data_IF_816962150467
#
_entry.id   IF_816962150467
#
_cell.length_a   1.000
_cell.length_b   1.000
_cell.length_c   1.000
_cell.angle_alpha   90.00
_cell.angle_beta   90.00
_cell.angle_gamma   90.00
#
_symmetry.space_group_name_H-M   'P 1'
#
loop_
_entity.id
_entity.type
_entity.pdbx_description
1 polymer ?
#
# COMPACT_ATOMS: atom_id res chain seq x y z
N UNK A 1 -27.49 -34.90 -27.45
CA UNK A 1 -26.57 -34.18 -25.80
C UNK A 1 -25.40 -33.60 -26.53
N UNK A 2 -25.69 -32.10 -26.23
CA UNK A 2 -25.02 -31.07 -26.87
C UNK A 2 -24.11 -30.90 -24.95
N UNK A 3 -22.54 -31.40 -25.49
CA UNK A 3 -21.80 -31.01 -24.49
C UNK A 3 -21.65 -28.87 -24.09
N UNK A 4 -22.17 -28.52 -22.88
CA UNK A 4 -22.16 -27.53 -22.31
C UNK A 4 -20.68 -27.55 -22.06
N UNK A 5 -19.92 -27.30 -22.62
CA UNK A 5 -18.81 -27.17 -22.13
C UNK A 5 -18.32 -25.67 -21.02
N UNK A 6 -18.19 -26.03 -19.69
CA UNK A 6 -18.01 -24.68 -18.71
C UNK A 6 -16.74 -23.93 -19.36
N UNK A 7 -17.21 -22.99 -19.64
CA UNK A 7 -16.04 -22.09 -20.07
C UNK A 7 -15.51 -21.10 -18.34
N UNK A 8 -14.68 -21.90 -17.75
CA UNK A 8 -13.82 -21.46 -16.50
C UNK A 8 -13.17 -20.56 -17.25
N UNK A 9 -13.67 -19.78 -16.87
CA UNK A 9 -12.89 -18.41 -17.24
C UNK A 9 -11.49 -17.49 -16.45
N UNK A 10 -10.49 -17.76 -17.45
CA UNK A 10 -9.04 -17.90 -17.04
C UNK A 10 -8.88 -16.79 -15.92
N UNK A 11 -8.84 -17.24 -14.91
CA UNK A 11 -8.44 -16.66 -14.11
C UNK A 11 -7.25 -15.81 -13.59
N UNK A 12 -7.19 -14.46 -13.36
CA UNK A 12 -6.31 -13.31 -13.42
C UNK A 12 -4.65 -13.72 -12.27
N UNK A 13 -4.40 -13.63 -12.73
CA UNK A 13 -2.87 -14.01 -11.83
C UNK A 13 -2.06 -12.61 -11.73
N UNK A 14 -1.22 -12.61 -10.57
CA UNK A 14 0.02 -11.76 -10.64
C UNK A 14 1.51 -12.68 -10.90
N UNK A 15 2.13 -12.40 -11.81
CA UNK A 15 3.68 -12.55 -11.42
C UNK A 15 4.61 -12.67 -10.32
N UNK A 16 4.67 -13.94 -9.66
CA UNK A 16 5.74 -13.54 -8.43
C UNK A 16 7.18 -14.35 -8.45
N UNK A 17 8.04 -14.51 -7.52
CA UNK A 17 8.24 -15.63 -7.41
C UNK A 17 8.31 -17.06 -6.95
N UNK A 18 6.95 -17.28 -6.80
CA UNK A 18 6.46 -18.34 -6.32
C UNK A 18 6.12 -18.88 -7.16
N UNK A 19 5.47 -18.53 -8.42
CA UNK A 19 5.18 -18.60 -9.65
C UNK A 19 3.45 -17.87 -9.62
N UNK A 20 2.74 -17.78 -10.84
CA UNK A 20 1.27 -17.33 -10.93
C UNK A 20 0.68 -17.29 -9.58
N UNK A 21 0.22 -16.03 -8.89
CA UNK A 21 -0.63 -15.44 -7.92
C UNK A 21 -2.20 -15.16 -8.27
N UNK A 22 -3.48 -15.98 -7.48
CA UNK A 22 -4.44 -15.51 -8.09
C UNK A 22 -4.54 -13.74 -7.63
N UNK A 23 -5.18 -13.19 -8.74
CA UNK A 23 -5.69 -11.69 -8.20
C UNK A 23 -6.28 -11.68 -7.12
N UNK A 24 -6.58 -10.79 -5.98
CA UNK A 24 -7.38 -10.72 -5.28
C UNK A 24 -8.46 -9.63 -5.47
N UNK A 25 -9.60 -9.59 -5.47
CA UNK A 25 -10.83 -8.90 -6.31
C UNK A 25 -10.56 -6.97 -5.14
N UNK A 26 -10.80 -7.20 -4.00
CA UNK A 26 -10.71 -5.98 -3.70
C UNK A 26 -9.07 -5.51 -2.48
N UNK A 27 -8.60 -4.67 -2.87
CA UNK A 27 -7.37 -4.20 -1.83
C UNK A 27 -6.82 -3.26 -1.51
N UNK A 28 -6.70 -2.66 -0.24
CA UNK A 28 -6.53 -1.86 0.68
C UNK A 28 -5.36 -1.35 1.10
N UNK A 29 -4.80 -0.25 0.31
CA UNK A 29 -3.57 0.01 0.52
C UNK A 29 -3.32 0.70 1.79
N UNK A 30 -2.98 0.68 2.91
CA UNK A 30 -2.72 1.88 3.79
C UNK A 30 -1.21 2.39 4.61
N UNK A 31 -1.10 3.26 3.74
CA UNK A 31 0.31 4.17 4.65
C UNK A 31 0.31 5.12 5.37
N UNK A 32 1.53 5.38 5.98
CA UNK A 32 1.57 6.72 6.42
C UNK A 32 1.36 8.26 6.02
N UNK A 33 2.30 8.15 5.12
CA UNK A 33 2.40 9.52 4.50
C UNK A 33 2.03 9.53 2.41
N UNK A 34 1.21 10.46 2.20
CA UNK A 34 1.80 10.33 0.29
C UNK A 34 2.85 10.17 0.13
N UNK A 35 3.06 9.52 -0.96
CA UNK A 35 4.25 8.70 -1.75
C UNK A 35 4.57 7.51 -1.14
N UNK A 36 4.57 7.05 0.21
CA UNK A 36 5.09 5.46 1.01
C UNK A 36 4.43 4.47 0.00
N UNK A 37 3.24 4.46 -0.06
CA UNK A 37 2.32 3.03 -1.65
C UNK A 37 3.55 3.36 -2.90
N UNK A 38 3.66 4.36 -3.10
CA UNK A 38 4.40 4.65 -4.86
C UNK A 38 5.87 4.10 -4.41
N UNK A 39 6.90 4.87 -3.52
CA UNK A 39 7.61 3.83 -2.83
C UNK A 39 7.30 2.44 -2.99
N UNK A 40 6.77 2.09 -2.19
CA UNK A 40 6.53 0.66 -1.67
C UNK A 40 6.03 -0.55 -2.75
N UNK A 41 5.20 -0.47 -3.06
CA UNK A 41 4.39 -1.18 -4.22
C UNK A 41 3.19 -0.21 -5.58
N UNK A 42 3.83 0.83 -5.90
CA UNK A 42 3.28 1.19 -6.86
C UNK A 42 2.76 0.66 -8.03
N UNK A 43 4.16 -0.15 -8.71
CA UNK A 43 4.63 -1.37 -9.31
C UNK A 43 3.26 -2.61 -9.26
N UNK A 44 3.63 -2.83 -8.46
CA UNK A 44 2.13 -4.04 -7.87
C UNK A 44 0.70 -3.73 -7.79
N UNK A 45 0.93 -2.57 -7.34
CA UNK A 45 -0.59 -1.66 -7.66
C UNK A 45 -0.95 -1.30 -9.00
N UNK A 46 -0.04 -1.14 -9.85
CA UNK A 46 -0.89 -1.13 -11.01
C UNK A 46 -0.90 -2.67 -12.18
N UNK A 47 0.07 -3.91 -11.59
CA UNK A 47 0.01 -4.71 -11.81
C UNK A 47 -1.39 -5.36 -11.44
N UNK A 48 -2.05 -5.16 -10.22
CA UNK A 48 -3.45 -5.38 -9.85
C UNK A 48 -4.59 -4.52 -10.04
N UNK A 49 -4.49 -3.74 -10.23
CA UNK A 49 -5.38 -2.84 -11.40
C UNK A 49 -5.49 -2.61 -12.87
N UNK A 50 -4.70 -3.56 -13.80
CA UNK A 50 -4.40 -4.14 -15.01
C UNK A 50 -5.05 -5.33 -14.99
N UNK A 51 -4.90 -5.96 -13.79
CA UNK A 51 -5.31 -7.44 -13.32
C UNK A 51 -7.41 -7.32 -13.47
N UNK A 52 -7.44 -6.42 -12.61
CA UNK A 52 -8.89 -6.00 -12.84
C UNK A 52 -9.48 -6.19 -11.07
N UNK A 53 -8.33 -5.62 -10.03
CA UNK A 53 -7.97 -5.37 -8.75
C UNK A 53 -9.34 -4.11 -8.60
N UNK A 54 -10.16 -4.01 -7.80
CA UNK A 54 -10.15 -2.88 -7.28
C UNK A 54 -9.46 -2.37 -5.92
N UNK A 55 -8.34 -1.80 -6.01
CA UNK A 55 -7.54 -0.94 -4.97
C UNK A 55 -7.70 0.60 -4.59
N UNK A 56 -8.19 0.38 -3.80
CA UNK A 56 -8.13 1.56 -2.62
C UNK A 56 -7.09 2.26 -1.63
N UNK A 57 -7.13 3.36 -1.76
CA UNK A 57 -5.61 3.88 -0.65
C UNK A 57 -6.63 4.69 0.74
N UNK A 58 -5.80 4.19 1.61
CA UNK A 58 -5.72 5.24 2.77
C UNK A 58 -4.66 5.62 3.60
N UNK A 59 -4.49 6.84 3.33
CA UNK A 59 -3.21 7.40 3.92
C UNK A 59 -3.55 8.36 5.20
N UNK A 60 -2.41 7.93 6.42
CA UNK A 60 -3.17 8.32 8.01
C UNK A 60 -2.82 9.29 7.81
N UNK A 61 -1.60 10.58 7.32
CA UNK A 61 -2.14 11.83 7.85
C UNK A 61 -1.64 12.23 6.48
N UNK A 62 -1.19 14.05 6.23
CA UNK A 62 -1.75 14.47 4.88
C UNK A 62 -0.34 14.80 4.94
N UNK A 63 1.12 14.17 5.59
CA UNK A 63 2.51 14.94 5.10
C UNK A 63 2.88 16.01 5.31
N UNK A 64 2.05 16.79 6.33
CA UNK A 64 2.35 18.16 6.46
C UNK A 64 3.58 18.73 7.32
N UNK A 65 4.31 17.54 7.66
CA UNK A 65 5.87 17.96 8.23
C UNK A 65 6.77 17.82 7.42
N UNK A 66 6.24 16.72 6.09
CA UNK A 66 7.51 16.43 5.00
C UNK A 66 7.69 17.81 4.32
N UNK A 67 8.72 18.70 5.10
CA UNK A 67 8.86 20.33 3.86
C UNK A 67 10.13 20.77 4.68
N UNK A 68 11.82 20.93 4.17
CA UNK A 68 12.75 21.84 5.24
C UNK A 68 12.65 23.29 4.79
N UNK A 69 11.33 23.52 3.42
CA UNK A 69 10.72 24.70 3.02
C UNK A 69 10.15 25.27 4.28
N UNK A 70 10.52 26.02 5.22
CA UNK A 70 10.05 26.87 6.29
C UNK A 70 8.92 28.16 6.20
N UNK A 71 8.70 28.02 4.46
CA UNK A 71 7.78 29.38 3.95
C UNK A 71 6.59 28.63 3.88
N UNK A 72 6.18 27.51 3.29
CA UNK A 72 4.87 26.92 3.09
C UNK A 72 4.77 26.14 4.51
N UNK A 73 3.27 26.72 4.85
CA UNK A 73 2.52 26.80 5.60
C UNK A 73 1.93 25.06 5.73
N UNK A 74 1.84 24.26 7.11
CA UNK A 74 1.36 22.91 7.12
C UNK A 74 0.10 22.51 6.59
N UNK A 75 -0.92 23.61 6.35
CA UNK A 75 -2.27 23.25 5.04
C UNK A 75 -2.14 23.38 4.38
N UNK A 76 -1.06 24.39 3.51
CA UNK A 76 -0.74 24.16 2.21
C UNK A 76 0.35 22.70 2.12
N UNK A 77 0.81 22.68 2.30
CA UNK A 77 1.92 21.55 2.20
C UNK A 77 0.71 20.25 2.45
N UNK A 78 -0.20 20.17 3.02
CA UNK A 78 -1.24 19.25 2.97
C UNK A 78 -1.75 18.87 1.93
N UNK A 79 -2.42 20.53 1.30
CA UNK A 79 -3.15 20.37 0.36
C UNK A 79 -2.15 19.51 -1.02
N UNK A 80 -1.38 20.55 -1.54
CA UNK A 80 -0.61 19.97 -2.21
C UNK A 80 0.01 18.67 -1.94
N UNK A 81 0.58 17.70 -1.13
CA UNK A 81 0.20 16.65 -1.18
C UNK A 81 -0.81 15.50 -1.37
N UNK A 82 -2.09 16.27 -0.87
CA UNK A 82 -3.26 15.52 -1.43
C UNK A 82 -3.82 15.82 -2.96
N UNK A 83 -3.13 16.73 -3.33
CA UNK A 83 -3.32 16.57 -4.94
C UNK A 83 -2.19 15.83 -5.98
N UNK A 84 -0.75 15.63 -5.45
CA UNK A 84 0.33 14.92 -5.78
C UNK A 84 -0.55 13.82 -5.56
N UNK A 85 -0.59 13.01 -4.64
CA UNK A 85 -1.19 11.47 -4.31
C UNK A 85 -2.31 10.87 -5.05
N UNK A 86 -2.87 12.11 -5.11
CA UNK A 86 -4.58 11.85 -6.05
C UNK A 86 -3.80 11.89 -7.48
N UNK A 87 -3.18 12.20 -7.97
CA UNK A 87 -2.15 12.43 -9.56
C UNK A 87 -1.49 11.17 -9.12
N UNK A 88 -0.94 10.81 -8.61
CA UNK A 88 0.24 9.39 -8.47
C UNK A 88 -0.82 8.23 -8.36
N UNK A 89 -2.12 8.32 -7.74
CA UNK A 89 -2.84 7.22 -7.72
C UNK A 89 -3.15 7.15 -9.49
N UNK A 90 -4.04 8.04 -10.02
CA UNK A 90 -4.18 7.76 -11.20
C UNK A 90 -3.30 6.89 -12.27
N UNK A 91 -2.16 7.18 -11.94
CA UNK A 91 -1.09 6.66 -12.55
C UNK A 91 -1.47 5.18 -12.91
N UNK A 92 -1.48 4.53 -11.94
CA UNK A 92 -1.62 3.12 -11.41
C UNK A 92 -2.86 2.54 -10.93
N UNK A 93 -3.85 3.63 -11.75
CA UNK A 93 -5.54 3.00 -11.98
C UNK A 93 -6.28 3.06 -10.53
N UNK A 94 -5.67 4.00 -9.62
CA UNK A 94 -6.10 3.84 -8.27
C UNK A 94 -6.98 5.55 -8.17
N UNK A 95 -8.49 5.04 -7.93
CA UNK A 95 -10.05 6.66 -7.78
C UNK A 95 -10.30 6.98 -6.51
N UNK A 96 -10.15 5.39 -5.74
CA UNK A 96 -10.84 5.60 -4.19
C UNK A 96 -9.35 6.13 -3.09
N UNK A 97 -9.30 7.45 -2.70
CA UNK A 97 -8.24 7.69 -1.66
C UNK A 97 -9.17 8.53 -0.77
N UNK A 98 -8.62 7.47 0.69
CA UNK A 98 -9.11 8.18 2.39
C UNK A 98 -7.87 8.87 2.88
N UNK A 99 -7.56 9.98 3.06
CA UNK A 99 -7.18 10.84 3.92
C UNK A 99 -7.33 11.00 5.47
N UNK A 100 -7.02 9.94 6.62
CA UNK A 100 -7.35 10.46 7.85
C UNK A 100 -7.07 11.76 8.76
N UNK A 101 -5.99 12.47 8.45
CA UNK A 101 -5.81 13.41 8.51
C UNK A 101 -5.13 13.39 10.41
N UNK A 102 -4.46 12.06 10.81
CA UNK A 102 -3.88 12.24 11.83
C UNK A 102 -2.29 13.29 11.36
N UNK A 103 -1.75 13.89 12.64
CA UNK A 103 -0.74 14.34 12.65
C UNK A 103 0.84 13.93 12.13
N UNK A 104 1.18 14.46 10.95
CA UNK A 104 2.17 14.15 10.66
C UNK A 104 3.65 14.44 11.60
N UNK A 105 4.56 13.10 11.31
CA UNK A 105 5.67 13.02 12.50
C UNK A 105 4.84 12.45 13.91
N UNK A 106 3.56 12.61 13.92
CA UNK A 106 3.58 11.70 15.44
C UNK A 106 2.09 11.01 15.31
N UNK A 107 2.18 9.79 14.61
CA UNK A 107 1.45 8.99 14.57
C UNK A 107 1.78 7.96 15.57
N UNK A 108 0.76 7.68 16.36
CA UNK A 108 0.73 6.54 17.48
C UNK A 108 -0.32 5.58 16.71
N UNK A 109 -0.10 4.25 17.35
CA UNK A 109 -0.87 3.04 17.76
C UNK A 109 -2.43 3.50 18.78
N UNK A 110 -3.05 4.77 18.73
CA UNK A 110 -3.65 5.13 19.34
C UNK A 110 -5.28 4.20 19.16
N UNK A 111 -5.96 3.96 19.71
CA UNK A 111 -7.88 3.68 19.73
C UNK A 111 -8.08 4.33 18.68
N UNK A 112 -8.35 5.62 18.66
CA UNK A 112 -8.75 6.59 17.15
C UNK A 112 -8.38 6.03 16.05
N UNK A 113 -7.02 5.96 15.72
CA UNK A 113 -6.36 5.82 14.47
C UNK A 113 -7.04 3.88 14.08
N UNK A 114 -7.15 3.30 15.20
CA UNK A 114 -7.82 2.27 14.70
C UNK A 114 -8.76 1.92 14.69
N UNK A 115 -9.87 2.70 15.40
CA UNK A 115 -11.33 2.70 14.72
C UNK A 115 -11.32 3.47 13.67
N UNK A 116 -10.70 4.13 12.98
CA UNK A 116 -10.74 4.85 11.41
C UNK A 116 -10.35 3.73 10.87
N UNK A 117 -9.16 3.02 10.68
CA UNK A 117 -8.89 2.29 10.48
C UNK A 117 -9.50 1.01 10.14
N UNK A 118 -10.44 0.96 10.76
CA UNK A 118 -11.88 -0.31 11.24
C UNK A 118 -12.60 0.27 10.07
N UNK A 119 -12.93 1.99 10.33
CA UNK A 119 -13.89 2.20 9.30
C UNK A 119 -13.64 2.18 8.44
N UNK A 120 -12.75 2.09 7.24
CA UNK A 120 -12.25 1.89 6.22
C UNK A 120 -12.04 0.65 5.39
N UNK A 121 -11.50 -0.40 6.30
CA UNK A 121 -11.47 -1.78 6.16
C UNK A 121 -12.91 -1.97 5.89
N UNK A 122 -13.82 -1.84 6.61
CA UNK A 122 -15.13 -2.59 6.67
C UNK A 122 -16.16 -1.72 5.81
N UNK A 123 -15.64 -0.55 5.22
CA UNK A 123 -15.75 0.40 3.95
C UNK A 123 -15.37 -0.25 2.86
N UNK A 124 -14.13 -0.75 2.77
CA UNK A 124 -13.50 -1.32 1.18
C UNK A 124 -13.92 -2.80 1.25
N UNK A 125 -14.00 -3.29 2.37
CA UNK A 125 -13.73 -4.94 2.41
C UNK A 125 -13.01 -5.44 1.61
N UNK A 126 -11.42 -5.07 2.10
CA UNK A 126 -10.74 -5.58 1.13
C UNK A 126 -10.21 -7.21 1.21
N UNK A 127 -9.82 -7.83 0.45
CA UNK A 127 -9.19 -9.15 0.23
C UNK A 127 -7.97 -9.06 1.19
N UNK A 128 -7.35 -8.13 0.82
CA UNK A 128 -5.37 -7.68 1.05
C UNK A 128 -5.22 -7.10 1.29
N UNK A 129 -4.75 -6.73 2.59
CA UNK A 129 -4.39 -5.54 2.94
C UNK A 129 -2.92 -5.17 2.71
N UNK A 130 -2.20 -4.63 2.16
CA UNK A 130 -1.08 -4.14 2.04
C UNK A 130 -0.59 -2.86 3.06
N UNK A 131 0.94 -3.21 4.10
CA UNK A 131 0.80 -1.74 4.58
C UNK A 131 2.47 -1.77 4.99
N UNK A 132 2.91 -0.83 5.77
CA UNK A 132 4.04 -0.75 6.16
C UNK A 132 4.56 -1.42 7.05
N UNK A 133 5.84 -1.97 7.53
CA UNK A 133 6.43 -3.07 8.81
C UNK A 133 6.64 -2.17 10.14
N UNK A 134 5.53 -2.77 11.01
CA UNK A 134 5.73 -2.85 11.58
C UNK A 134 7.25 -2.95 12.85
N UNK A 135 8.05 -3.72 11.84
CA UNK A 135 9.46 -3.98 12.18
C UNK A 135 10.45 -3.13 12.35
N UNK A 136 10.93 -2.90 13.11
CA UNK A 136 12.22 -1.62 13.16
C UNK A 136 13.49 -2.70 12.13
N UNK A 137 14.42 -2.06 11.58
CA UNK A 137 14.97 -2.24 10.77
C UNK A 137 16.61 -1.30 10.94
N UNK A 138 17.20 -1.55 12.10
CA UNK A 138 18.02 -0.88 12.61
C UNK A 138 19.66 -0.51 11.89
N UNK A 139 19.78 -1.34 10.90
CA UNK A 139 20.83 -1.65 10.00
C UNK A 139 20.44 -0.58 8.50
N UNK A 140 19.15 -0.06 8.33
CA UNK A 140 18.94 0.97 7.43
C UNK A 140 17.27 1.47 8.13
N UNK A 141 17.75 2.33 9.12
CA UNK A 141 16.62 3.29 10.05
C UNK A 141 16.18 4.14 9.26
N UNK A 142 16.65 4.56 8.47
CA UNK A 142 15.25 5.59 7.18
C UNK A 142 14.09 4.66 6.71
N UNK A 143 14.17 3.26 7.20
CA UNK A 143 13.15 2.54 6.70
C UNK A 143 12.29 2.12 7.40
N UNK A 144 12.66 2.67 8.57
CA UNK A 144 11.86 2.64 10.17
C UNK A 144 11.40 3.54 10.82
N UNK A 145 10.74 4.75 9.98
CA UNK A 145 10.39 6.13 10.26
C UNK A 145 8.89 5.67 11.27
N UNK A 146 9.47 6.14 12.82
CA UNK A 146 8.24 6.37 13.90
C UNK A 146 7.06 6.00 13.38
N UNK A 147 6.37 6.67 11.94
CA UNK A 147 5.39 6.73 11.58
C UNK A 147 4.79 5.79 10.77
N UNK A 148 6.00 5.10 10.39
CA UNK A 148 5.71 3.93 9.39
C UNK A 148 5.16 2.43 10.24
N UNK A 149 6.06 2.30 11.29
CA UNK A 149 5.94 1.78 12.62
C UNK A 149 4.46 1.62 13.25
N UNK A 150 3.98 2.92 13.52
CA UNK A 150 2.93 2.90 14.18
C UNK A 150 1.70 2.36 12.80
N UNK A 151 1.44 3.38 11.78
CA UNK A 151 0.80 3.23 11.06
C UNK A 151 0.64 1.44 10.22
N UNK A 152 1.88 0.98 10.61
CA UNK A 152 1.81 -0.64 10.46
C UNK A 152 1.28 -1.37 11.26
N UNK A 153 1.21 -1.26 12.53
CA UNK A 153 0.94 -1.83 13.92
C UNK A 153 -0.51 -1.50 13.92
N UNK A 154 -0.92 -0.23 13.76
CA UNK A 154 -2.33 0.06 13.89
C UNK A 154 -3.18 -0.53 13.08
N UNK A 155 -2.61 -0.47 11.77
CA UNK A 155 -3.17 -1.43 10.52
C UNK A 155 -2.99 -2.93 11.21
N UNK A 156 -2.20 -3.90 11.36
CA UNK A 156 -2.40 -5.11 12.22
C UNK A 156 -3.01 -5.35 13.00
N UNK A 157 -3.43 -4.24 13.85
CA UNK A 157 -4.89 -4.48 14.98
C UNK A 157 -6.39 -4.24 14.35
N UNK A 158 -6.58 -3.50 13.80
CA UNK A 158 -7.46 -3.03 12.79
C UNK A 158 -7.94 -4.16 12.40
N UNK A 159 -7.40 -4.79 10.95
CA UNK A 159 -7.36 -6.20 10.81
C UNK A 159 -7.31 -7.35 11.51
N UNK A 160 -6.85 -7.20 12.78
CA UNK A 160 -7.16 -8.60 13.68
C UNK A 160 -6.54 -7.70 14.78
N UNK A 161 -7.25 -7.61 15.73
CA UNK A 161 -9.40 -8.52 15.98
C UNK A 161 -10.37 -7.78 15.36
N UNK A 162 -9.97 -6.47 15.02
CA UNK A 162 -10.92 -5.12 15.38
C UNK A 162 -12.52 -5.25 14.43
N UNK A 163 -11.66 -5.19 12.73
CA UNK A 163 -12.71 -5.15 11.74
C UNK A 163 -13.29 -6.58 11.49
N UNK A 164 -12.89 -7.98 12.35
CA UNK A 164 -13.96 -8.85 12.15
C UNK A 164 -15.02 -8.78 12.92
N UNK A 165 -14.29 -8.70 13.96
CA UNK A 165 -15.23 -8.30 15.61
C UNK A 165 -16.41 -7.30 15.68
N UNK A 166 -17.84 -8.02 15.93
CA UNK A 166 -18.72 -7.35 15.77
C UNK A 166 -19.01 -6.44 17.16
N UNK A 167 -18.48 -6.34 18.41
CA UNK A 167 -18.36 -5.83 19.27
C UNK A 167 -17.53 -4.78 19.53
N UNK A 168 -15.68 -4.66 18.33
CA UNK A 168 -14.94 -3.92 17.99
C UNK A 168 -15.69 -2.48 17.48
N UNK A 169 -15.68 -1.34 18.40
CA UNK A 169 -16.10 -0.33 17.58
C UNK A 169 -17.80 -0.28 17.56
N UNK A 170 -18.83 -0.67 18.24
CA UNK A 170 -20.38 -0.80 17.70
C UNK A 170 -20.86 0.08 17.10
N UNK A 171 -20.34 1.74 17.28
CA UNK A 171 -20.76 2.77 16.42
C UNK A 171 -20.74 2.51 14.53
N UNK A 172 -19.84 1.77 14.88
CA UNK A 172 -19.43 1.65 13.08
C UNK A 172 -20.40 0.82 12.47
N UNK A 173 -21.14 -0.11 13.57
CA UNK A 173 -21.93 -1.24 12.72
C UNK A 173 -23.25 -0.42 12.99
N UNK A 174 -23.51 0.54 13.99
CA UNK A 174 -24.56 1.78 13.78
C UNK A 174 -24.79 2.40 12.09
N UNK A 175 -23.94 3.05 11.97
CA UNK A 175 -23.31 3.05 10.78
C UNK A 175 -23.54 2.14 9.63
N UNK A 176 -23.55 1.17 9.85
CA UNK A 176 -23.68 0.20 8.64
C UNK A 176 -22.29 0.15 7.97
N UNK A 177 -21.75 -0.40 8.66
CA UNK A 177 -20.13 -1.22 8.46
C UNK A 177 -20.15 -2.19 9.06
N UNK A 178 -20.37 -3.11 8.30
CA UNK A 178 -20.14 -4.34 8.83
C UNK A 178 -19.30 -4.96 9.39
N UNK A 179 -19.05 -6.23 10.05
CA UNK A 179 -17.85 -6.70 10.18
C UNK A 179 -16.74 -7.32 9.03
N UNK A 180 -16.05 -7.41 8.67
CA UNK A 180 -14.91 -7.86 7.43
C UNK A 180 -13.78 -8.80 7.73
N UNK A 181 -13.50 -9.45 7.39
CA UNK A 181 -12.07 -10.44 7.38
C UNK A 181 -11.59 -10.81 6.56
N UNK A 182 -10.34 -9.44 6.65
CA UNK A 182 -8.56 -9.30 5.37
C UNK A 182 -8.62 -10.97 5.43
N UNK A 183 -7.87 -11.41 4.29
CA UNK A 183 -7.67 -12.73 4.21
C UNK A 183 -5.97 -13.03 4.49
N UNK A 184 -5.28 -11.44 3.90
CA UNK A 184 -4.05 -11.61 3.92
C UNK A 184 -3.41 -9.82 4.80
N UNK A 185 -2.14 -9.87 5.07
CA UNK A 185 -2.03 -8.40 5.23
C UNK A 185 -0.56 -8.59 4.21
N UNK A 186 -0.10 -7.89 3.50
CA UNK A 186 0.92 -7.91 3.48
C UNK A 186 2.32 -6.67 3.15
N UNK A 187 3.13 -6.60 3.99
CA UNK A 187 3.39 -5.37 4.70
C UNK A 187 4.83 -5.31 4.16
N UNK A 188 5.17 -4.08 3.44
CA UNK A 188 6.57 -3.14 2.59
C UNK A 188 7.32 -3.20 3.54
N UNK A 189 8.62 -3.12 3.10
CA UNK A 189 9.83 -2.94 3.57
C UNK A 189 9.94 -3.65 5.29
N UNK A 190 9.57 -4.94 4.71
CA UNK A 190 9.76 -6.03 6.22
C UNK A 190 10.94 -6.84 5.48
N UNK A 191 12.01 -7.02 6.48
CA UNK A 191 13.64 -7.57 6.10
C UNK A 191 13.24 -9.02 6.31
N UNK A 192 12.24 -9.62 6.56
CA UNK A 192 12.05 -11.38 5.95
C UNK A 192 10.66 -10.99 5.07
N UNK A 193 11.04 -10.63 4.13
CA UNK A 193 10.47 -10.95 2.64
C UNK A 193 10.06 -12.07 2.19
N UNK A 194 8.77 -12.52 2.02
CA UNK A 194 8.69 -13.85 0.99
C UNK A 194 7.99 -14.18 0.67
N UNK A 195 7.44 -12.99 -0.65
CA UNK A 195 6.42 -12.44 -2.03
C UNK A 195 7.21 -11.49 -2.63
N UNK A 196 7.67 -11.60 -3.76
CA UNK A 196 8.08 -11.01 -4.96
C UNK A 196 7.12 -10.63 -5.49
N UNK A 197 6.55 -9.89 -6.24
CA UNK A 197 5.76 -9.66 -7.49
C UNK A 197 6.57 -8.84 -8.17
N UNK A 198 6.59 -9.74 -9.74
CA UNK A 198 7.33 -9.06 -10.75
C UNK A 198 6.33 -7.47 -11.39
N UNK A 199 7.13 -6.59 -11.39
CA UNK A 199 6.65 -5.57 -11.98
C UNK A 199 7.57 -4.56 -12.90
N UNK A 200 8.16 -5.81 -13.34
CA UNK A 200 8.47 -5.21 -15.00
C UNK A 200 8.19 -4.66 -16.06
N UNK A 201 6.82 -4.91 -16.33
CA UNK A 201 6.16 -4.62 -16.75
C UNK A 201 5.54 -3.14 -16.35
N UNK A 202 5.10 -2.53 -15.48
CA UNK A 202 4.75 -1.85 -14.61
C UNK A 202 5.56 -0.76 -14.10
N UNK A 203 7.21 -0.46 -14.12
CA UNK A 203 7.90 0.02 -13.89
C UNK A 203 7.31 1.42 -14.22
N UNK A 204 7.42 1.77 -15.68
CA UNK A 204 7.32 2.84 -16.09
C UNK A 204 6.02 3.76 -15.46
N UNK A 205 4.98 3.02 -15.41
CA UNK A 205 3.74 3.57 -14.16
C UNK A 205 4.14 4.06 -12.75
N UNK A 206 5.09 3.44 -12.31
CA UNK A 206 6.03 3.22 -11.02
C UNK A 206 6.46 4.49 -10.98
N UNK A 207 7.44 4.81 -11.64
CA UNK A 207 8.18 6.18 -12.11
C UNK A 207 7.27 6.98 -11.82
N UNK A 208 6.04 7.04 -13.02
CA UNK A 208 5.27 8.01 -12.98
C UNK A 208 4.58 8.55 -12.26
N UNK A 209 4.06 7.70 -11.19
CA UNK A 209 3.34 7.33 -9.80
C UNK A 209 4.35 8.65 -9.33
N UNK A 210 5.62 8.12 -9.11
CA UNK A 210 6.71 8.99 -8.32
C UNK A 210 6.78 10.34 -8.18
N UNK A 211 7.15 10.37 -9.80
CA UNK A 211 7.31 11.88 -10.53
C UNK A 211 5.81 12.76 -10.16
N UNK A 212 5.14 12.11 -9.95
CA UNK A 212 3.85 13.52 -9.32
C UNK A 212 3.87 13.66 -7.93
N UNK A 213 5.00 13.19 -7.32
CA UNK A 213 5.43 14.39 -6.01
C UNK A 213 5.87 14.70 -6.12
N UNK A 214 6.03 15.95 -6.87
CA UNK A 214 6.78 16.97 -7.27
C UNK A 214 7.45 17.53 -6.09
N UNK A 215 6.83 17.86 -4.87
CA UNK A 215 7.28 18.54 -3.60
C UNK A 215 8.12 17.31 -2.88
N UNK A 216 8.39 16.43 -3.26
CA UNK A 216 9.17 15.30 -2.68
C UNK A 216 10.32 15.22 -3.11
N UNK A 217 10.03 14.40 -4.83
CA UNK A 217 10.87 13.94 -5.61
C UNK A 217 11.83 14.75 -6.75
N UNK A 218 10.86 16.37 -7.05
CA UNK A 218 11.58 17.26 -7.89
C UNK A 218 13.00 17.19 -7.92
N UNK A 219 13.70 17.11 -6.79
CA UNK A 219 15.40 17.40 -6.60
C UNK A 219 16.43 16.07 -7.01
N UNK A 220 15.36 15.16 -7.65
CA UNK A 220 15.69 13.60 -7.71
C UNK A 220 16.15 13.90 -9.10
N UNK A 221 17.25 14.06 -9.56
CA UNK A 221 17.34 13.52 -11.13
C UNK A 221 18.16 12.42 -11.43
N UNK A 222 18.49 11.63 -10.05
CA UNK A 222 18.82 9.83 -10.17
C UNK A 222 17.54 9.04 -9.92
N UNK A 223 16.50 9.35 -9.89
CA UNK A 223 15.25 8.91 -8.80
C UNK A 223 14.91 7.26 -10.14
N UNK A 224 15.20 7.92 -11.43
CA UNK A 224 14.59 6.12 -11.62
C UNK A 224 15.37 5.32 -12.00
N UNK A 225 16.96 5.37 -11.47
CA UNK A 225 17.98 4.60 -11.59
C UNK A 225 18.24 3.94 -10.07
N UNK A 226 17.93 4.91 -8.89
CA UNK A 226 17.72 4.45 -7.89
C UNK A 226 16.40 3.50 -7.42
N UNK A 227 15.36 3.56 -8.08
CA UNK A 227 14.36 2.65 -7.86
C UNK A 227 14.52 1.49 -8.68
N UNK A 228 14.71 1.81 -9.89
CA UNK A 228 15.54 0.32 -10.94
C UNK A 228 16.63 -0.47 -9.43
N UNK A 229 17.27 0.14 -9.51
CA UNK A 229 18.26 -0.67 -8.43
C UNK A 229 17.95 -1.48 -7.21
N UNK A 230 16.79 -0.32 -6.56
CA UNK A 230 16.45 -1.56 -5.60
C UNK A 230 15.31 -2.65 -5.96
N UNK A 231 14.87 -2.43 -7.08
CA UNK A 231 13.75 -3.46 -7.62
C UNK A 231 14.60 -4.56 -7.97
N UNK A 232 15.65 -4.40 -8.87
CA UNK A 232 16.65 -4.98 -9.52
C UNK A 232 17.19 -6.00 -7.98
N UNK A 233 17.53 -5.23 -7.01
CA UNK A 233 18.15 -6.11 -5.70
C UNK A 233 16.97 -7.50 -5.24
N UNK A 234 15.89 -6.99 -5.38
CA UNK A 234 14.64 -7.76 -4.79
C UNK A 234 14.39 -8.90 -6.19
N UNK A 235 14.54 -8.59 -7.29
CA UNK A 235 14.44 -9.46 -8.39
C UNK A 235 15.58 -10.72 -7.82
N UNK A 236 16.82 -10.25 -7.81
CA UNK A 236 18.16 -11.01 -7.85
C UNK A 236 17.74 -12.15 -6.80
N UNK A 237 16.89 -11.11 -5.41
CA UNK A 237 17.22 -11.83 -4.28
C UNK A 237 15.78 -13.42 -4.21
N UNK A 238 14.89 -13.05 -5.39
CA UNK A 238 14.37 -13.89 -5.42
C UNK A 238 14.15 -14.77 -6.42
N UNK A 239 15.52 -15.12 -7.20
CA UNK A 239 16.34 -15.89 -8.20
C UNK A 239 14.97 -15.23 -9.31
N UNK A 240 14.75 -14.30 -9.43
CA UNK A 240 14.34 -14.05 -10.93
C UNK A 240 15.28 -13.68 -12.38
N UNK A 241 14.73 -13.80 -13.52
CA UNK A 241 15.79 -13.62 -14.59
C UNK A 241 16.61 -11.80 -14.71
N UNK A 242 17.63 -12.14 -15.35
CA UNK A 242 18.37 -10.92 -15.25
C UNK A 242 17.50 -10.01 -15.74
N UNK A 243 17.45 -8.82 -15.69
CA UNK A 243 16.56 -7.45 -16.13
C UNK A 243 15.17 -7.25 -15.80
N UNK A 244 14.71 -8.63 -14.74
CA UNK A 244 12.97 -8.16 -14.24
C UNK A 244 13.57 -7.52 -12.62
N UNK A 245 12.20 -7.08 -12.66
CA UNK A 245 12.19 -5.90 -11.47
C UNK A 245 10.93 -6.55 -10.80
N UNK A 246 12.03 -6.36 -8.89
CA UNK A 246 10.74 -6.63 -8.34
C UNK A 246 10.60 -6.41 -7.17
N UNK A 247 9.04 -6.24 -6.51
CA UNK A 247 8.84 -5.43 -4.96
C UNK A 247 8.65 -6.49 -4.41
N UNK A 248 8.82 -6.27 -2.87
CA UNK A 248 8.95 -7.44 -2.08
C UNK A 248 7.76 -7.07 -0.74
N UNK A 249 7.89 -8.40 -0.40
CA UNK A 249 6.34 -8.06 0.46
C UNK A 249 6.63 -9.26 1.81
N UNK A 250 6.30 -9.17 3.00
CA UNK A 250 6.22 -10.26 3.45
C UNK A 250 4.48 -10.71 4.11
N UNK A 251 3.87 -12.02 3.77
CA UNK A 251 2.71 -11.99 4.15
C UNK A 251 2.64 -12.32 5.17
N UNK A 252 1.54 -12.30 5.63
CA UNK A 252 0.69 -12.27 6.83
C UNK A 252 -0.72 -12.78 7.05
N UNK A 253 -0.85 -14.17 6.58
CA UNK A 253 -2.00 -14.64 6.88
C UNK A 253 -2.50 -14.46 8.11
N UNK A 254 -4.21 -14.03 7.70
CA UNK A 254 -4.99 -13.55 8.70
C UNK A 254 -6.27 -13.94 8.66
N UNK A 255 -6.70 -15.15 8.08
CA UNK A 255 -7.78 -15.96 8.03
C UNK A 255 -7.47 -17.29 7.99
#
# INVERSE_FOLDING_TARGET
>A
MTDVGSDVGEVATLATDKGPREVPSRVLVVCAHPDDVDFGAAGTVAALTDAGAVVSYCLVSSGEAGSDHLTIDAAELAALRHEEQTAAAKEVGVIDLTFLGHPDGAIETTLALRRDLTAVIRRTRPDVVITQSPERILDRIFASHPDHLAAGEATLRAVYPDARNPRSYPELLAEGLEPHTVREVWLMAHPSADLRVDVTDTFDRKIAALRAHQSQTAHRDDLDEMIRGWLTLNAKAAGLPEGRLAEAFKVVPTA
#
